data_IF_050831252412
#
_entry.id   IF_050831252412
#
_cell.length_a   1.000
_cell.length_b   1.000
_cell.length_c   1.000
_cell.angle_alpha   90.00
_cell.angle_beta   90.00
_cell.angle_gamma   90.00
#
_symmetry.space_group_name_H-M   'P 1'
#
loop_
_entity.id
_entity.type
_entity.pdbx_description
1 polymer ?
#
# COMPACT_ATOMS: atom_id res chain seq x y z
N UNK A 1 -67.43 9.87 -24.91
CA UNK A 1 -67.78 9.73 -23.64
C UNK A 1 -66.05 9.21 -23.58
N UNK A 2 -65.40 10.40 -22.59
CA UNK A 2 -65.05 10.18 -22.14
C UNK A 2 -63.01 10.39 -22.10
N UNK A 3 -62.18 11.02 -22.33
CA UNK A 3 -61.22 12.12 -21.39
C UNK A 3 -60.03 11.00 -21.01
N UNK A 4 -58.55 11.32 -21.28
CA UNK A 4 -57.67 12.38 -21.30
C UNK A 4 -56.64 12.42 -21.55
N UNK A 5 -55.49 12.97 -22.07
CA UNK A 5 -53.84 12.64 -21.36
C UNK A 5 -53.55 12.58 -22.62
N UNK A 6 -52.84 12.93 -23.34
CA UNK A 6 -52.04 14.38 -23.60
C UNK A 6 -50.47 14.06 -22.73
N UNK A 7 -49.37 13.69 -23.49
CA UNK A 7 -48.14 14.13 -22.58
C UNK A 7 -46.59 13.53 -23.56
N UNK A 8 -46.63 14.62 -24.49
CA UNK A 8 -45.21 14.79 -24.92
C UNK A 8 -44.17 15.00 -24.31
N UNK A 9 -42.81 14.32 -24.79
CA UNK A 9 -41.29 14.98 -24.25
C UNK A 9 -40.95 14.05 -22.88
N UNK A 10 -39.95 13.27 -23.19
CA UNK A 10 -38.78 13.79 -23.37
C UNK A 10 -38.33 12.32 -23.95
N UNK A 11 -36.90 12.48 -24.59
CA UNK A 11 -35.84 12.44 -25.32
C UNK A 11 -34.80 11.75 -23.87
N UNK A 12 -35.18 10.43 -23.59
CA UNK A 12 -33.70 10.13 -22.81
C UNK A 12 -32.78 9.12 -23.93
N UNK A 13 -31.83 9.83 -24.31
CA UNK A 13 -30.59 9.19 -24.29
C UNK A 13 -29.78 8.58 -23.59
N UNK A 14 -29.88 7.22 -22.94
CA UNK A 14 -29.05 6.11 -22.33
C UNK A 14 -28.01 6.21 -22.76
N UNK A 15 -27.17 6.87 -22.67
CA UNK A 15 -25.72 7.16 -22.99
C UNK A 15 -24.87 6.24 -21.75
N UNK A 16 -25.16 4.73 -21.68
CA UNK A 16 -24.55 4.29 -20.91
C UNK A 16 -23.08 3.37 -21.39
N UNK A 17 -22.66 4.90 -21.32
CA UNK A 17 -20.89 4.56 -21.23
C UNK A 17 -20.34 3.72 -19.89
N UNK A 18 -20.62 2.72 -19.67
CA UNK A 18 -20.21 1.64 -19.32
C UNK A 18 -18.37 1.77 -19.40
N UNK A 19 -17.54 2.49 -19.14
CA UNK A 19 -15.79 2.52 -19.03
C UNK A 19 -15.80 1.58 -17.97
N UNK A 20 -15.81 -0.07 -18.53
CA UNK A 20 -15.43 -1.00 -17.82
C UNK A 20 -13.94 -0.60 -17.50
N UNK A 21 -13.25 0.26 -16.69
CA UNK A 21 -12.13 -0.26 -16.29
C UNK A 21 -11.67 -1.56 -15.84
N UNK A 22 -11.56 -2.77 -16.99
CA UNK A 22 -11.32 -3.72 -16.50
C UNK A 22 -9.79 -3.23 -15.95
N UNK A 23 -9.52 -3.04 -15.07
CA UNK A 23 -8.18 -3.61 -14.17
C UNK A 23 -7.61 -4.51 -14.52
N UNK A 24 -6.78 -4.28 -16.04
CA UNK A 24 -5.95 -5.32 -16.11
C UNK A 24 -4.87 -5.51 -14.73
N UNK A 25 -5.55 -6.67 -14.31
CA UNK A 25 -5.13 -7.53 -13.25
C UNK A 25 -4.06 -8.24 -13.99
N UNK A 26 -2.74 -7.84 -14.65
CA UNK A 26 -1.75 -8.97 -14.36
C UNK A 26 -1.40 -9.49 -13.59
N UNK A 27 -2.31 -10.73 -13.55
CA UNK A 27 -1.96 -11.85 -12.68
C UNK A 27 -0.50 -12.49 -12.93
N UNK A 28 -0.07 -11.22 -12.20
CA UNK A 28 1.45 -12.30 -11.77
C UNK A 28 1.61 -13.06 -11.04
N UNK A 29 1.69 -14.15 -11.65
CA UNK A 29 1.64 -15.74 -11.79
C UNK A 29 2.30 -15.91 -10.21
N UNK A 30 1.28 -16.76 -9.43
CA UNK A 30 2.75 -16.81 -8.13
C UNK A 30 3.25 -18.00 -8.23
N UNK A 31 4.86 -16.96 -8.11
CA UNK A 31 5.72 -18.09 -8.56
C UNK A 31 6.10 -18.32 -6.95
N UNK A 32 5.91 -20.02 -7.09
CA UNK A 32 5.44 -20.40 -5.55
C UNK A 32 7.05 -21.01 -4.86
N UNK A 33 8.01 -20.83 -5.44
CA UNK A 33 9.40 -20.30 -5.24
C UNK A 33 9.93 -18.98 -4.41
N UNK A 34 9.11 -17.83 -5.23
CA UNK A 34 9.48 -16.76 -4.57
C UNK A 34 8.75 -16.60 -3.35
N UNK A 35 7.06 -16.93 -3.54
CA UNK A 35 6.48 -17.03 -2.09
C UNK A 35 7.27 -17.64 -0.76
N UNK A 36 7.92 -18.68 -0.91
CA UNK A 36 8.43 -19.51 -0.08
C UNK A 36 9.24 -18.71 0.47
N UNK A 37 10.15 -18.20 0.02
CA UNK A 37 11.13 -17.37 0.31
C UNK A 37 11.12 -16.32 1.14
N UNK A 38 9.99 -15.09 0.52
CA UNK A 38 9.64 -14.23 1.09
C UNK A 38 8.38 -14.58 2.49
N UNK A 39 7.91 -15.94 2.53
CA UNK A 39 7.43 -16.38 3.68
C UNK A 39 8.16 -16.48 4.99
N UNK A 40 9.73 -17.26 4.36
CA UNK A 40 10.88 -17.63 5.18
C UNK A 40 11.61 -16.33 5.76
N UNK A 41 11.61 -15.04 5.29
CA UNK A 41 12.75 -13.88 5.39
C UNK A 41 11.29 -13.33 6.45
N UNK A 42 10.01 -12.99 6.00
CA UNK A 42 8.86 -12.29 6.62
C UNK A 42 9.13 -13.07 8.52
N UNK A 43 8.90 -14.87 8.31
CA UNK A 43 8.85 -15.41 9.53
C UNK A 43 10.13 -15.27 10.22
N UNK A 44 11.16 -15.06 10.00
CA UNK A 44 12.68 -14.86 10.28
C UNK A 44 12.86 -13.34 10.85
N UNK A 45 12.51 -12.29 10.41
CA UNK A 45 12.51 -10.98 10.80
C UNK A 45 11.42 -10.88 11.73
N UNK A 46 10.06 -11.39 11.40
CA UNK A 46 8.99 -11.25 12.68
C UNK A 46 9.35 -11.36 14.04
N UNK A 47 10.12 -13.15 13.78
CA UNK A 47 10.42 -13.85 14.66
C UNK A 47 11.17 -13.35 16.27
N UNK A 48 12.07 -12.01 15.04
CA UNK A 48 13.10 -11.21 16.22
C UNK A 48 12.67 -10.08 17.13
N UNK A 49 11.16 -9.97 16.65
CA UNK A 49 10.12 -8.43 17.27
C UNK A 49 9.64 -9.59 18.30
N UNK A 50 9.38 -10.47 18.46
CA UNK A 50 8.32 -11.59 19.55
C UNK A 50 9.40 -12.26 19.94
N UNK A 51 9.18 -12.12 21.15
CA UNK A 51 9.76 -13.08 22.38
C UNK A 51 9.03 -13.49 23.53
N UNK A 52 9.52 -14.68 24.31
CA UNK A 52 8.56 -14.93 25.36
C UNK A 52 9.88 -14.96 26.24
N UNK A 53 10.43 -13.86 27.71
CA UNK A 53 11.00 -14.48 28.32
C UNK A 53 10.16 -15.10 29.75
N UNK A 54 10.65 -16.25 30.94
CA UNK A 54 9.81 -16.56 31.63
C UNK A 54 8.46 -16.46 31.16
N UNK A 55 7.64 -16.97 29.87
CA UNK A 55 6.19 -17.10 30.20
C UNK A 55 5.85 -15.33 29.87
N UNK A 56 6.64 -14.54 29.42
CA UNK A 56 5.94 -13.00 29.41
C UNK A 56 6.57 -12.63 28.07
N UNK A 57 5.48 -12.31 27.29
CA UNK A 57 5.52 -12.23 25.97
C UNK A 57 5.95 -10.26 25.91
N UNK A 58 7.22 -10.66 25.01
CA UNK A 58 8.18 -9.24 24.80
C UNK A 58 8.30 -9.26 23.22
N UNK A 59 7.45 -7.81 23.03
CA UNK A 59 7.38 -7.35 22.03
C UNK A 59 8.68 -6.07 21.72
N UNK A 60 9.41 -6.43 20.80
CA UNK A 60 10.62 -5.20 20.81
C UNK A 60 11.00 -4.83 18.60
N UNK A 61 10.86 -4.28 18.66
CA UNK A 61 11.13 -3.33 17.29
C UNK A 61 12.42 -3.58 17.11
N UNK A 62 13.03 -5.04 16.24
CA UNK A 62 13.99 -5.29 15.51
C UNK A 62 14.05 -4.86 13.80
N UNK A 63 14.73 -3.88 13.15
CA UNK A 63 14.68 -3.20 11.92
C UNK A 63 15.26 -4.32 10.78
N UNK A 64 14.57 -4.57 9.62
CA UNK A 64 14.97 -5.37 8.75
C UNK A 64 16.03 -5.28 8.99
N UNK A 65 17.25 -6.59 8.19
CA UNK A 65 18.69 -6.63 8.28
C UNK A 65 19.24 -6.24 6.85
N UNK A 66 20.20 -6.07 6.39
CA UNK A 66 20.55 -5.24 5.01
C UNK A 66 20.72 -6.60 3.99
N UNK A 67 21.06 -7.96 4.72
CA UNK A 67 20.94 -8.75 3.85
C UNK A 67 19.40 -9.43 3.74
N UNK A 68 18.50 -9.24 4.74
CA UNK A 68 16.86 -9.48 4.14
C UNK A 68 16.48 -8.69 3.15
N UNK A 69 16.81 -7.09 3.29
CA UNK A 69 16.62 -6.04 2.17
C UNK A 69 17.06 -6.75 0.82
N UNK A 70 18.22 -6.81 0.88
CA UNK A 70 19.11 -7.15 -0.33
C UNK A 70 18.60 -8.89 -1.31
N UNK A 71 17.79 -9.77 -0.51
CA UNK A 71 17.34 -10.95 -0.66
C UNK A 71 16.38 -10.54 -1.52
N UNK A 72 15.55 -9.12 -0.94
CA UNK A 72 14.09 -9.32 -1.55
C UNK A 72 14.09 -8.42 -3.00
N UNK A 73 14.86 -7.16 -2.71
CA UNK A 73 15.28 -6.64 -3.79
C UNK A 73 15.96 -7.69 -4.86
N UNK A 74 16.63 -8.87 -4.73
CA UNK A 74 17.15 -9.88 -5.58
C UNK A 74 16.18 -10.63 -6.40
N UNK A 75 14.92 -10.72 -5.97
CA UNK A 75 13.88 -11.22 -5.97
C UNK A 75 12.66 -9.88 -7.23
N UNK A 76 13.51 -8.90 -6.44
CA UNK A 76 12.59 -8.09 -7.52
C UNK A 76 10.99 -8.21 -7.96
N UNK A 77 10.80 -7.62 -8.98
CA UNK A 77 9.14 -8.11 -9.11
C UNK A 77 8.44 -9.65 -8.87
N UNK A 78 9.07 -10.63 -8.72
CA UNK A 78 8.12 -11.33 -8.38
C UNK A 78 8.16 -11.92 -6.18
N UNK A 79 8.28 -10.82 -6.17
CA UNK A 79 8.27 -10.54 -4.67
C UNK A 79 7.11 -9.60 -4.00
N UNK A 80 6.92 -8.85 -4.95
CA UNK A 80 5.58 -7.92 -5.19
C UNK A 80 4.27 -8.64 -4.33
N UNK A 81 3.41 -9.61 -4.87
CA UNK A 81 2.24 -10.54 -5.16
C UNK A 81 2.46 -11.09 -3.78
N UNK A 82 3.40 -12.00 -3.18
CA UNK A 82 3.85 -12.16 -2.12
C UNK A 82 3.84 -11.65 -0.76
N UNK A 83 4.40 -10.02 -1.21
CA UNK A 83 4.39 -9.14 -0.25
C UNK A 83 3.25 -8.54 0.12
N UNK A 84 2.45 -8.59 -1.06
CA UNK A 84 1.00 -7.32 -0.97
C UNK A 84 -0.01 -8.34 -0.07
N UNK A 85 0.30 -9.77 -0.36
CA UNK A 85 -0.56 -10.31 0.69
C UNK A 85 -0.48 -10.60 2.14
N UNK A 86 0.61 -10.14 2.80
CA UNK A 86 0.82 -9.64 4.15
C UNK A 86 -0.33 -8.57 4.20
N UNK A 87 -0.72 -7.30 3.21
CA UNK A 87 -1.30 -6.40 3.78
C UNK A 87 -2.66 -6.65 4.04
N UNK A 88 -2.78 -7.43 3.15
CA UNK A 88 -4.30 -7.92 3.28
C UNK A 88 -4.78 -8.78 4.38
N UNK A 89 -4.00 -9.76 5.14
CA UNK A 89 -4.15 -10.99 6.73
C UNK A 89 -5.14 -10.10 7.54
N UNK A 90 -6.15 -10.99 7.32
CA UNK A 90 -7.23 -10.53 8.26
C UNK A 90 -7.12 -10.08 9.81
N UNK A 91 -5.68 -10.69 10.28
CA UNK A 91 -5.43 -10.71 12.09
C UNK A 91 -4.27 -9.86 11.50
N UNK A 92 -3.67 -8.44 11.63
CA UNK A 92 -3.32 -7.27 11.36
C UNK A 92 -1.84 -7.22 12.86
N UNK A 93 -1.23 -7.43 12.62
CA UNK A 93 0.05 -7.06 13.40
C UNK A 93 0.83 -6.11 13.06
N UNK A 94 1.11 -5.13 14.03
CA UNK A 94 1.80 -3.80 13.10
C UNK A 94 3.02 -4.24 12.46
N UNK A 95 3.90 -4.95 13.12
CA UNK A 95 5.21 -5.20 12.20
C UNK A 95 5.16 -6.06 10.91
N UNK A 96 4.02 -6.69 11.07
CA UNK A 96 4.02 -7.66 9.71
C UNK A 96 3.49 -6.89 8.34
N UNK A 97 2.63 -5.80 8.68
CA UNK A 97 2.45 -5.03 7.90
C UNK A 97 3.29 -3.69 7.32
N UNK A 98 4.12 -3.21 8.41
CA UNK A 98 5.40 -1.84 8.05
C UNK A 98 6.25 -2.74 7.61
N UNK A 99 6.36 -4.11 7.51
CA UNK A 99 7.75 -5.22 7.18
C UNK A 99 7.52 -5.30 5.80
N UNK A 100 6.14 -5.33 5.17
CA UNK A 100 5.48 -6.08 4.21
C UNK A 100 6.16 -4.38 3.61
N UNK A 101 5.75 -3.09 3.50
CA UNK A 101 5.83 -1.91 3.42
C UNK A 101 7.00 -1.80 2.82
N UNK A 102 7.99 -1.92 4.10
CA UNK A 102 9.58 -1.74 3.84
C UNK A 102 10.35 -1.79 2.74
N UNK A 103 9.76 -3.87 2.59
CA UNK A 103 10.17 -4.20 1.43
C UNK A 103 10.07 -4.37 0.14
N UNK A 104 8.45 -3.85 -0.05
CA UNK A 104 7.77 -3.55 -1.17
C UNK A 104 8.89 -1.97 -1.69
N UNK A 105 8.70 -0.97 -0.41
CA UNK A 105 10.05 0.32 -0.84
C UNK A 105 10.73 0.04 -1.02
N UNK A 106 11.36 -1.49 -0.92
CA UNK A 106 12.76 -1.61 -1.35
C UNK A 106 13.02 -1.76 -2.57
N UNK A 107 11.92 -3.21 -3.10
CA UNK A 107 11.78 -3.12 -4.57
C UNK A 107 11.67 -1.87 -5.21
N UNK A 108 10.84 -1.09 -4.77
CA UNK A 108 10.31 -0.10 -5.63
C UNK A 108 9.88 -0.81 -7.14
N UNK A 109 10.01 1.00 -7.67
CA UNK A 109 9.12 0.27 -9.27
C UNK A 109 7.33 0.54 -9.37
N UNK A 110 7.23 0.80 -10.33
CA UNK A 110 5.55 1.25 -10.64
C UNK A 110 4.62 0.04 -10.28
N UNK A 111 5.23 -1.47 -10.28
CA UNK A 111 4.25 -2.46 -9.71
C UNK A 111 3.91 -2.29 -7.97
N UNK A 112 4.99 -1.86 -7.45
CA UNK A 112 5.07 -1.69 -5.75
C UNK A 112 3.29 -0.54 -5.27
N UNK A 113 3.37 0.53 -6.51
CA UNK A 113 2.70 1.40 -5.85
C UNK A 113 1.06 0.86 -5.46
N UNK A 114 0.04 -0.41 -5.92
CA UNK A 114 -1.23 -0.31 -5.96
C UNK A 114 -1.00 -1.21 -4.40
N UNK A 115 -0.14 -1.75 -3.97
CA UNK A 115 0.05 -2.45 -3.00
C UNK A 115 0.55 -1.52 -1.85
N UNK A 116 1.78 -0.13 -2.00
CA UNK A 116 1.29 0.72 -1.22
C UNK A 116 0.60 1.50 -1.01
N UNK A 117 -0.42 2.17 -1.93
CA UNK A 117 -1.60 3.00 -1.82
C UNK A 117 -2.69 1.96 -1.14
N UNK A 118 -2.88 0.56 -0.96
CA UNK A 118 -3.81 -0.20 0.31
C UNK A 118 -3.15 0.00 1.22
N UNK A 119 -1.83 -0.09 1.45
CA UNK A 119 -1.59 0.21 2.70
C UNK A 119 -1.51 1.20 3.47
N UNK A 120 -1.10 2.80 2.55
CA UNK A 120 -1.66 3.98 2.97
C UNK A 120 -3.52 4.08 3.31
N UNK A 121 -4.00 3.38 2.50
CA UNK A 121 -5.63 3.67 2.54
C UNK A 121 -6.27 2.94 3.62
N UNK A 122 -5.41 1.84 4.03
CA UNK A 122 -6.28 0.64 4.87
C UNK A 122 -5.87 0.17 6.46
N UNK A 123 -4.54 0.94 6.78
CA UNK A 123 -3.82 0.43 7.42
C UNK A 123 -3.68 1.46 8.76
N UNK A 124 -4.11 0.52 9.68
CA UNK A 124 -4.88 1.36 11.59
C UNK A 124 -3.61 1.80 11.80
N UNK A 125 -2.17 0.98 11.76
CA UNK A 125 -1.58 1.67 12.36
C UNK A 125 -0.18 2.84 11.42
N UNK A 126 -0.25 3.95 12.06
CA UNK A 126 0.16 5.32 11.37
C UNK A 126 1.66 5.05 11.22
N UNK A 127 2.26 4.21 11.37
CA UNK A 127 3.62 4.21 11.13
C UNK A 127 3.94 3.20 9.46
N UNK A 128 3.20 2.01 9.23
CA UNK A 128 2.80 1.60 8.49
C UNK A 128 2.24 2.53 7.13
N UNK A 129 1.06 3.39 7.57
CA UNK A 129 0.54 4.53 6.67
C UNK A 129 1.56 5.30 6.30
N UNK A 130 1.82 6.17 7.05
CA UNK A 130 3.36 7.28 7.37
C UNK A 130 4.88 6.08 5.69
N UNK A 131 5.02 5.41 5.93
CA UNK A 131 5.89 4.55 5.36
C UNK A 131 5.17 4.13 4.28
N UNK A 132 3.81 3.92 4.12
CA UNK A 132 3.38 3.97 2.63
C UNK A 132 3.56 4.84 2.12
N UNK A 133 3.15 6.37 2.60
CA UNK A 133 2.98 7.75 1.91
C UNK A 133 4.37 8.02 1.29
N UNK A 134 5.55 7.71 1.90
CA UNK A 134 7.17 7.63 1.53
C UNK A 134 7.39 6.84 0.37
N UNK A 135 6.66 5.86 0.57
CA UNK A 135 7.09 4.44 -0.64
C UNK A 135 6.30 5.20 -2.03
N UNK A 136 5.08 5.76 -1.68
CA UNK A 136 4.18 5.90 -2.71
C UNK A 136 4.98 7.40 -3.42
N UNK A 137 5.47 8.14 -2.35
CA UNK A 137 6.19 9.32 -3.28
C UNK A 137 7.91 8.70 -3.86
N UNK A 138 8.42 7.91 -3.53
CA UNK A 138 10.07 7.37 -3.69
C UNK A 138 9.26 6.65 -4.91
N UNK A 139 8.64 5.91 -5.24
CA UNK A 139 8.00 5.35 -6.71
C UNK A 139 8.04 6.34 -7.58
N UNK A 140 6.86 7.16 -7.27
CA UNK A 140 6.56 8.19 -8.03
C UNK A 140 5.59 9.65 -7.51
N UNK A 141 6.43 11.06 -7.71
CA UNK A 141 6.32 11.95 -7.28
C UNK A 141 4.92 12.62 -8.05
N UNK A 142 4.66 11.95 -9.74
CA UNK A 142 3.46 12.20 -9.66
C UNK A 142 2.75 11.75 -8.93
N UNK A 143 2.11 10.61 -8.68
CA UNK A 143 0.89 9.42 -8.35
C UNK A 143 0.84 9.96 -7.04
N UNK A 144 2.30 10.18 -6.20
CA UNK A 144 1.69 10.49 -4.89
C UNK A 144 1.50 12.13 -4.57
N UNK A 145 0.92 12.80 -5.31
CA UNK A 145 0.74 13.86 -5.27
C UNK A 145 -0.74 14.40 -3.99
N UNK A 146 -1.99 13.60 -5.25
CA UNK A 146 -3.22 13.02 -3.99
C UNK A 146 -3.02 13.37 -2.50
N UNK A 147 -2.20 12.10 -2.47
CA UNK A 147 -2.00 10.98 -1.25
C UNK A 147 -1.36 11.94 -0.37
N UNK A 148 -0.36 12.60 -0.87
CA UNK A 148 0.43 13.87 -0.14
C UNK A 148 -0.77 14.84 0.67
N UNK A 149 -0.95 15.27 -0.59
CA UNK A 149 -2.28 16.32 -0.29
C UNK A 149 -3.31 16.21 0.25
N UNK A 150 -4.06 14.70 0.85
CA UNK A 150 -5.10 14.39 1.67
C UNK A 150 -4.25 13.74 3.18
N UNK A 151 -3.06 13.60 2.73
CA UNK A 151 -2.50 13.07 4.07
C UNK A 151 -2.30 14.81 5.08
N UNK A 152 -2.30 15.42 4.94
CA UNK A 152 -2.10 16.71 5.25
C UNK A 152 -3.42 17.22 6.46
N UNK A 153 -4.45 16.50 6.41
CA UNK A 153 -5.16 16.67 6.90
C UNK A 153 -5.70 15.30 7.76
N UNK A 154 -4.59 14.38 7.94
CA UNK A 154 -4.96 13.09 8.35
C UNK A 154 -4.96 13.20 10.37
N UNK A 155 -5.62 12.53 11.02
CA UNK A 155 -6.09 12.56 12.35
C UNK A 155 -4.28 12.19 13.03
N UNK A 156 -3.96 11.03 12.80
CA UNK A 156 -2.12 10.64 12.74
C UNK A 156 -1.30 12.23 13.00
N UNK A 157 -1.04 12.87 14.15
CA UNK A 157 0.38 13.75 13.82
C UNK A 157 1.38 13.00 12.63
N UNK A 158 2.23 11.58 12.97
CA UNK A 158 2.98 11.18 12.19
C UNK A 158 2.41 11.19 10.44
N UNK A 159 1.40 10.65 10.03
CA UNK A 159 0.99 10.95 9.05
C UNK A 159 1.22 12.23 8.38
N UNK A 160 0.19 13.26 9.05
CA UNK A 160 0.55 14.90 8.96
C UNK A 160 1.89 15.62 8.72
N UNK A 161 2.65 14.19 9.38
CA UNK A 161 4.53 15.17 9.74
C UNK A 161 5.05 15.09 8.30
N UNK A 162 4.71 13.88 7.72
CA UNK A 162 5.26 13.22 6.70
C UNK A 162 4.91 14.28 5.60
N UNK A 163 3.26 13.95 5.91
CA UNK A 163 2.76 14.77 4.35
C UNK A 163 3.43 16.11 3.94
N UNK A 164 3.58 16.95 5.40
CA UNK A 164 4.08 18.40 5.64
C UNK A 164 5.47 18.31 4.84
N UNK A 165 6.12 17.03 5.38
CA UNK A 165 7.56 17.10 4.74
C UNK A 165 7.58 16.97 3.37
N UNK A 166 7.01 15.87 2.33
CA UNK A 166 6.58 15.41 1.41
C UNK A 166 6.35 17.04 0.35
N UNK A 167 5.16 17.41 0.89
CA UNK A 167 4.47 18.50 0.38
C UNK A 167 5.69 20.06 0.26
N UNK A 168 6.63 19.88 1.40
CA UNK A 168 7.54 21.18 1.08
C UNK A 168 8.69 20.99 0.21
N UNK A 169 9.31 19.32 -0.58
CA UNK A 169 9.94 19.11 -1.60
C UNK A 169 9.19 19.38 -2.71
N UNK A 170 7.74 19.65 -2.98
CA UNK A 170 7.15 19.90 -4.29
C UNK A 170 7.06 21.50 -4.09
N UNK A 171 6.98 22.06 -3.06
CA UNK A 171 7.24 23.59 -3.15
C UNK A 171 9.11 23.65 -3.56
N UNK A 172 9.85 22.83 -3.50
CA UNK A 172 11.48 23.84 -3.35
C UNK A 172 11.67 23.08 -5.53
N UNK A 173 10.89 21.82 -5.88
CA UNK A 173 10.95 21.50 -7.28
C UNK A 173 10.46 22.80 -8.22
N UNK A 174 9.17 23.59 -7.74
CA UNK A 174 8.66 24.81 -8.23
C UNK A 174 9.15 25.94 -8.14
N UNK A 175 10.22 26.08 -7.94
CA UNK A 175 11.11 27.09 -7.57
C UNK A 175 12.37 27.47 -8.25
#
# INVERSE_FOLDING_TARGET
>A
MNQAQRGLRHALVLSCIVIGYASLGFGQANDPKSSAIIDQIMTTALSRCYSTVNGVKRITFEPLTNQEVAEVEALGQKAVAPLARYLDLQQKNGFTQLFAVKFLMAIGGSSTLGPLERAFAQDQWEVTRAAALDGIFAVSHAEAKPYVEAALGDTSQLVGQTAHHLSSLYQQQNK
#
